data_IF_361613843158
#
_entry.id   IF_361613843158
#
_cell.length_a   1.000
_cell.length_b   1.000
_cell.length_c   1.000
_cell.angle_alpha   90.00
_cell.angle_beta   90.00
_cell.angle_gamma   90.00
#
_symmetry.space_group_name_H-M   'P 1'
#
loop_
_entity.id
_entity.type
_entity.pdbx_description
1 polymer ?
#
# COMPACT_ATOMS: atom_id res chain seq x y z
N UNK A 1 -14.83 21.99 24.88
CA UNK A 1 -13.84 21.85 24.07
C UNK A 1 -12.60 21.20 23.95
N UNK A 2 -12.23 20.73 24.99
CA UNK A 2 -11.28 19.56 25.24
C UNK A 2 -11.50 18.38 24.65
N UNK A 3 -12.88 17.77 24.43
CA UNK A 3 -12.99 16.72 23.95
C UNK A 3 -13.24 16.71 22.66
N UNK A 4 -13.25 17.84 21.76
CA UNK A 4 -13.46 17.57 20.70
C UNK A 4 -11.85 17.67 20.03
N UNK A 5 -10.91 18.34 20.83
CA UNK A 5 -9.55 17.96 20.26
C UNK A 5 -8.43 16.76 20.35
N UNK A 6 -9.25 16.37 21.56
CA UNK A 6 -8.71 14.79 22.12
C UNK A 6 -9.48 14.40 20.42
N UNK A 7 -10.21 13.70 20.26
CA UNK A 7 -10.97 13.35 19.68
C UNK A 7 -10.53 13.30 18.19
N UNK A 8 -9.97 14.94 17.38
CA UNK A 8 -9.22 14.91 16.30
C UNK A 8 -8.04 14.37 16.12
N UNK A 9 -6.98 14.65 17.27
CA UNK A 9 -6.07 14.05 17.29
C UNK A 9 -5.81 12.50 17.30
N UNK A 10 -6.81 11.62 18.28
CA UNK A 10 -7.31 10.52 17.90
C UNK A 10 -7.00 9.86 16.62
N UNK A 11 -7.93 10.69 15.64
CA UNK A 11 -8.33 10.61 14.67
C UNK A 11 -7.26 10.44 13.64
N UNK A 12 -6.26 11.49 14.14
CA UNK A 12 -5.13 12.00 13.08
C UNK A 12 -3.70 11.13 13.69
N UNK A 13 -4.02 10.02 14.26
CA UNK A 13 -3.25 8.47 14.13
C UNK A 13 -3.97 7.45 14.16
N UNK A 14 -5.03 7.31 13.19
CA UNK A 14 -5.33 6.41 12.89
C UNK A 14 -4.56 6.07 11.37
N UNK A 15 -4.26 5.29 10.85
CA UNK A 15 -3.52 4.93 9.49
C UNK A 15 -4.68 5.14 8.90
N UNK A 16 -4.70 5.82 7.73
CA UNK A 16 -5.39 6.20 6.22
C UNK A 16 -4.79 5.32 5.20
N UNK A 17 -5.77 4.72 4.27
CA UNK A 17 -5.16 3.98 3.13
C UNK A 17 -4.97 4.92 1.85
N UNK A 18 -3.80 5.29 1.71
CA UNK A 18 -2.95 5.98 0.84
C UNK A 18 -3.97 5.47 -0.60
N UNK A 19 -4.05 6.47 -1.38
CA UNK A 19 -4.67 6.42 -2.44
C UNK A 19 -3.63 6.48 -3.77
N UNK A 20 -2.23 6.52 -3.37
CA UNK A 20 -0.89 6.56 -4.29
C UNK A 20 0.16 6.08 -3.84
N UNK A 21 1.34 5.96 -4.32
CA UNK A 21 2.33 5.50 -3.88
C UNK A 21 2.80 6.96 -2.95
N UNK A 22 2.97 8.20 -3.84
CA UNK A 22 3.49 9.23 -3.20
C UNK A 22 2.76 9.36 -1.45
N UNK A 23 1.42 9.35 -1.96
CA UNK A 23 0.87 9.37 -0.22
C UNK A 23 1.08 8.53 0.82
N UNK A 24 1.56 7.24 0.10
CA UNK A 24 1.86 6.12 1.01
C UNK A 24 3.31 6.41 1.95
N UNK A 25 4.16 6.56 0.95
CA UNK A 25 5.86 7.02 1.37
C UNK A 25 5.66 8.15 2.40
N UNK A 26 4.97 9.13 1.86
CA UNK A 26 4.95 10.50 3.04
C UNK A 26 3.93 10.57 4.13
N UNK A 27 3.22 9.13 4.12
CA UNK A 27 2.50 8.90 5.52
C UNK A 27 3.19 8.98 6.94
N UNK A 28 2.81 8.71 8.14
CA UNK A 28 3.84 8.25 8.66
C UNK A 28 3.71 6.80 9.30
N UNK A 29 3.40 5.46 8.05
CA UNK A 29 3.24 4.41 8.48
C UNK A 29 3.94 3.77 6.75
N UNK A 30 4.77 5.45 6.41
CA UNK A 30 5.36 4.20 5.34
C UNK A 30 5.95 3.10 5.30
N UNK A 31 6.94 3.04 6.56
CA UNK A 31 7.76 1.68 6.38
C UNK A 31 6.50 0.60 6.38
N UNK A 32 5.80 0.05 7.08
CA UNK A 32 4.53 -0.54 7.07
C UNK A 32 4.49 -0.56 5.65
N UNK A 33 3.79 0.41 4.48
CA UNK A 33 3.62 0.77 3.13
C UNK A 33 4.38 0.08 2.45
N UNK A 34 5.76 0.27 3.03
CA UNK A 34 7.06 -0.24 2.03
C UNK A 34 7.03 -1.65 2.19
N UNK A 35 6.73 -2.28 3.42
CA UNK A 35 7.10 -3.51 3.60
C UNK A 35 5.93 -4.45 2.87
N UNK A 36 4.75 -3.81 3.00
CA UNK A 36 3.57 -4.32 2.44
C UNK A 36 3.95 -4.54 0.77
N UNK A 37 4.21 -3.74 0.05
CA UNK A 37 4.55 -3.82 -1.66
C UNK A 37 5.97 -5.23 -1.26
N UNK A 38 7.01 -4.86 -0.73
CA UNK A 38 7.81 -5.99 -0.68
C UNK A 38 7.38 -7.12 -0.55
N UNK A 39 6.51 -7.78 0.94
CA UNK A 39 5.68 -8.91 0.49
C UNK A 39 5.29 -9.14 -0.51
N UNK A 40 4.37 -8.31 -1.57
CA UNK A 40 3.73 -8.82 -2.80
C UNK A 40 4.73 -8.83 -3.72
N UNK A 41 5.89 -7.84 -4.24
CA UNK A 41 6.75 -8.34 -5.11
C UNK A 41 7.34 -9.63 -4.95
N UNK A 42 7.90 -10.10 -3.48
CA UNK A 42 8.16 -11.66 -3.06
C UNK A 42 7.47 -12.52 -3.48
N UNK A 43 6.47 -12.61 -3.09
CA UNK A 43 5.11 -13.46 -3.65
C UNK A 43 5.23 -13.54 -5.15
N UNK A 44 4.95 -12.54 -6.02
CA UNK A 44 5.29 -12.71 -7.43
C UNK A 44 6.21 -13.23 -7.75
N UNK A 45 7.77 -13.62 -7.12
CA UNK A 45 8.82 -13.90 -7.31
C UNK A 45 8.51 -15.40 -6.98
N UNK A 46 8.47 -15.35 -5.68
CA UNK A 46 8.05 -16.76 -4.93
C UNK A 46 6.84 -18.16 -5.94
N UNK A 47 5.99 -17.28 -6.72
CA UNK A 47 5.27 -18.16 -7.24
C UNK A 47 5.32 -18.23 -9.00
N UNK A 48 6.87 -17.86 -9.05
CA UNK A 48 7.65 -17.88 -10.73
C UNK A 48 6.59 -18.01 -11.61
N UNK A 49 5.91 -16.51 -11.49
CA UNK A 49 4.71 -16.50 -12.81
C UNK A 49 5.14 -15.61 -13.16
N UNK A 50 6.31 -14.63 -12.77
CA UNK A 50 6.25 -13.44 -13.37
C UNK A 50 8.72 -13.46 -13.11
N UNK A 51 8.93 -12.96 -14.26
CA UNK A 51 10.55 -12.64 -14.53
C UNK A 51 10.41 -11.00 -14.59
N UNK A 52 11.38 -10.57 -13.72
CA UNK A 52 12.36 -9.16 -13.78
C UNK A 52 12.53 -8.99 -14.91
N UNK A 53 12.11 -8.24 -16.11
CA UNK A 53 13.02 -8.10 -17.09
C UNK A 53 12.72 -6.32 -17.18
N UNK A 54 14.20 -6.08 -17.53
CA UNK A 54 14.57 -4.52 -18.29
C UNK A 54 13.70 -4.61 -19.51
N UNK A 55 13.02 -3.50 -19.53
CA UNK A 55 12.21 -2.81 -20.55
C UNK A 55 12.87 -2.72 -21.50
N UNK A 56 12.77 -3.54 -22.53
CA UNK A 56 13.35 -3.33 -23.74
C UNK A 56 12.70 -1.47 -24.42
N UNK A 57 14.37 -1.03 -25.22
CA UNK A 57 13.91 0.61 -25.62
C UNK A 57 12.37 0.40 -26.57
N UNK A 58 12.07 -0.63 -26.82
CA UNK A 58 10.62 -0.56 -28.09
C UNK A 58 9.92 -0.71 -27.40
N UNK A 59 9.50 -1.24 -25.77
CA UNK A 59 8.57 -1.22 -25.40
C UNK A 59 7.85 -0.74 -24.43
N UNK A 60 6.43 0.05 -24.16
CA UNK A 60 5.51 0.24 -23.11
C UNK A 60 5.43 -0.51 -22.42
N UNK A 61 6.06 -0.45 -20.80
CA UNK A 61 5.77 -1.08 -19.79
C UNK A 61 3.62 -0.31 -19.47
N UNK A 62 3.08 -1.62 -18.98
CA UNK A 62 1.90 -1.36 -19.36
C UNK A 62 1.79 -0.22 -17.58
N UNK A 63 0.58 0.80 -17.61
CA UNK A 63 0.67 1.54 -16.72
C UNK A 63 0.01 0.75 -15.53
N UNK A 64 0.57 0.52 -14.67
CA UNK A 64 -0.02 -0.13 -13.19
C UNK A 64 0.14 0.97 -11.77
N UNK A 65 -0.85 0.51 -10.81
CA UNK A 65 -1.25 1.29 -9.40
C UNK A 65 -0.78 0.13 -8.29
N UNK A 66 -0.50 1.05 -7.25
CA UNK A 66 -0.61 0.11 -6.01
C UNK A 66 -1.96 0.59 -5.74
N UNK A 67 -2.97 -0.55 -4.34
CA UNK A 67 -3.94 -0.46 -4.36
C UNK A 67 -3.48 -1.04 -2.64
N UNK A 68 -3.96 -0.09 -1.87
CA UNK A 68 -3.36 -0.29 -0.53
C UNK A 68 -4.85 -0.75 0.35
N UNK A 69 -4.40 -1.25 1.16
CA UNK A 69 -6.10 -1.99 2.18
C UNK A 69 -5.00 -2.21 3.85
N UNK A 70 -5.81 -1.73 4.60
CA UNK A 70 -5.56 -2.38 6.04
C UNK A 70 -6.64 -3.29 6.38
N UNK A 71 -6.28 -4.28 6.60
CA UNK A 71 -7.01 -5.20 7.28
C UNK A 71 -7.24 -5.16 8.84
N UNK A 72 -8.34 -5.20 9.41
CA UNK A 72 -9.16 -4.89 10.22
C UNK A 72 -9.40 -6.36 11.00
N UNK A 73 -9.10 -6.58 12.74
CA UNK A 73 -9.63 -7.54 13.05
C UNK A 73 -11.05 -7.50 13.55
N UNK A 74 -11.49 -8.09 14.62
CA UNK A 74 -12.64 -8.90 14.91
C UNK A 74 -13.53 -7.57 15.79
N UNK A 75 -11.74 -6.78 16.43
CA UNK A 75 -12.34 -5.20 17.45
C UNK A 75 -12.06 -4.35 16.81
N UNK A 76 -11.53 -4.45 15.23
CA UNK A 76 -11.37 -3.34 14.72
C UNK A 76 -10.01 -2.79 14.78
N UNK A 77 -9.06 -3.52 15.12
CA UNK A 77 -7.44 -3.29 15.18
C UNK A 77 -6.94 -3.56 14.18
N UNK A 78 -6.13 -2.75 13.49
CA UNK A 78 -5.38 -3.03 12.50
C UNK A 78 -4.36 -3.92 12.42
N UNK A 79 -4.43 -4.87 12.00
CA UNK A 79 -3.78 -6.43 11.79
C UNK A 79 -3.09 -6.64 10.75
N UNK A 80 -3.30 -5.86 9.37
CA UNK A 80 -2.17 -6.27 8.71
C UNK A 80 -2.24 -4.58 7.81
N UNK A 81 -0.49 -4.40 7.29
CA UNK A 81 -1.08 -3.59 5.83
C UNK A 81 -0.70 -4.55 4.54
N UNK A 82 -1.70 -3.77 3.96
CA UNK A 82 -1.59 -4.55 2.45
C UNK A 82 -1.31 -4.00 1.63
N UNK A 83 -0.25 -4.35 0.47
CA UNK A 83 -0.18 -3.37 -0.93
C UNK A 83 -0.47 -4.61 -2.03
N UNK A 84 -0.86 -4.04 -3.11
CA UNK A 84 -1.02 -4.97 -4.41
C UNK A 84 -0.72 -3.99 -5.49
N UNK A 85 0.08 -4.28 -5.97
CA UNK A 85 0.39 -3.67 -7.58
C UNK A 85 -1.21 -4.05 -8.84
N UNK A 86 -1.50 -3.64 -9.39
CA UNK A 86 -2.58 -4.02 -10.27
C UNK A 86 -2.11 -3.23 -11.48
N UNK A 87 -2.74 -3.69 -12.60
CA UNK A 87 -2.38 -3.05 -14.02
C UNK A 87 -3.71 -2.90 -14.35
N UNK A 88 -3.52 -1.64 -15.09
CA UNK A 88 -4.77 -0.68 -15.68
C UNK A 88 -5.17 -1.40 -17.04
N UNK A 89 -6.14 -2.07 -16.74
CA UNK A 89 -6.88 -2.80 -17.82
C UNK A 89 -7.65 -1.33 -18.89
N UNK A 90 -7.24 -2.06 -19.80
CA UNK A 90 -7.87 -0.92 -21.27
C UNK A 90 -9.07 -1.13 -21.84
#
# INVERSE_FOLDING_TARGET
MIAIHLAMIANNLEPTEPKTFAEAMNSPHSEQWMQAMMDEIDSLMRNDTFIPVNVPPEKHTLQGKWVYKLKRGKDGEITRFKARFVVRGF
#
